data_IF_155832942006
#
_entry.id   IF_155832942006
#
_cell.length_a   1.000
_cell.length_b   1.000
_cell.length_c   1.000
_cell.angle_alpha   90.00
_cell.angle_beta   90.00
_cell.angle_gamma   90.00
#
_symmetry.space_group_name_H-M   'P 1'
#
loop_
_entity.id
_entity.type
_entity.pdbx_description
1 polymer ?
#
# COMPACT_ATOMS: atom_id res chain seq x y z
N UNK A 1 -27.28 -8.79 20.47
CA UNK A 1 -26.76 -8.80 19.11
C UNK A 1 -26.46 -7.68 18.83
N UNK A 2 -25.49 -7.16 18.36
CA UNK A 2 -25.10 -5.79 17.69
C UNK A 2 -24.68 -6.02 16.77
N UNK A 3 -25.75 -5.01 16.17
CA UNK A 3 -26.00 -4.17 14.89
C UNK A 3 -25.13 -2.94 14.25
N UNK A 4 -24.84 -1.90 15.37
CA UNK A 4 -23.67 -1.01 15.65
C UNK A 4 -22.70 -1.30 14.55
N UNK A 5 -21.79 -2.28 15.35
CA UNK A 5 -20.45 -2.38 14.94
C UNK A 5 -20.38 -2.33 13.03
N UNK A 6 -21.15 -3.14 12.76
CA UNK A 6 -21.07 -3.75 11.28
C UNK A 6 -20.94 -2.58 10.35
N UNK A 7 -22.07 -1.55 10.50
CA UNK A 7 -22.54 -0.40 10.08
C UNK A 7 -21.13 0.40 9.72
N UNK A 8 -20.59 0.56 11.01
CA UNK A 8 -19.35 1.71 11.46
C UNK A 8 -18.38 1.03 10.47
N UNK A 9 -17.80 0.01 10.57
CA UNK A 9 -16.75 -0.63 9.91
C UNK A 9 -16.66 -0.79 8.47
N UNK A 10 -17.57 -1.32 7.72
CA UNK A 10 -18.52 -1.01 6.89
C UNK A 10 -18.14 0.23 5.54
N UNK A 11 -18.34 1.37 6.55
CA UNK A 11 -18.48 2.95 6.55
C UNK A 11 -16.66 3.34 6.18
N UNK A 12 -15.81 2.82 7.38
CA UNK A 12 -14.42 2.92 7.59
C UNK A 12 -13.58 2.19 6.32
N UNK A 13 -14.13 1.33 6.45
CA UNK A 13 -13.39 0.56 5.07
C UNK A 13 -13.74 0.92 3.93
N UNK A 14 -14.74 1.28 3.19
CA UNK A 14 -15.07 2.39 2.51
C UNK A 14 -14.48 3.75 2.37
N UNK A 15 -14.16 4.39 3.39
CA UNK A 15 -13.80 5.62 3.00
C UNK A 15 -12.11 5.41 2.59
N UNK A 16 -11.27 4.54 3.48
CA UNK A 16 -9.98 4.53 3.66
C UNK A 16 -9.98 3.89 2.06
N UNK A 17 -10.70 2.80 1.37
CA UNK A 17 -10.71 2.69 0.32
C UNK A 17 -10.76 3.73 -1.06
N UNK A 18 -12.15 4.42 -0.44
CA UNK A 18 -11.35 5.69 -1.47
C UNK A 18 -10.69 6.61 -1.72
N UNK A 19 -10.12 7.03 -0.33
CA UNK A 19 -8.94 8.21 -0.36
C UNK A 19 -7.95 7.35 -0.90
N UNK A 20 -7.86 5.96 -1.17
CA UNK A 20 -6.34 5.35 -1.62
C UNK A 20 -6.77 5.32 -3.03
N UNK A 21 -8.16 4.96 -3.69
CA UNK A 21 -8.59 5.54 -5.22
C UNK A 21 -8.06 7.39 -5.54
N UNK A 22 -8.65 7.84 -4.54
CA UNK A 22 -8.51 9.26 -5.47
C UNK A 22 -6.97 9.86 -5.19
N UNK A 23 -6.20 9.10 -4.87
CA UNK A 23 -4.45 9.17 -4.75
C UNK A 23 -3.97 8.44 -5.91
N UNK A 24 -5.20 7.38 -6.43
CA UNK A 24 -4.63 6.86 -7.93
C UNK A 24 -3.78 5.37 -7.08
N UNK A 25 -4.31 4.94 -6.37
CA UNK A 25 -3.79 3.49 -5.44
C UNK A 25 -4.78 2.61 -6.13
N UNK A 26 -4.04 1.61 -6.50
CA UNK A 26 -5.08 0.38 -6.84
C UNK A 26 -5.27 -0.49 -5.95
N UNK A 27 -6.25 -1.04 -5.40
CA UNK A 27 -6.57 -2.39 -4.68
C UNK A 27 -6.07 -3.75 -5.08
N UNK A 28 -4.81 -4.30 -4.79
CA UNK A 28 -4.41 -5.85 -4.88
C UNK A 28 -5.50 -6.80 -5.09
N UNK A 29 -6.62 -7.34 -6.63
CA UNK A 29 -7.74 -8.28 -6.12
C UNK A 29 -6.51 -9.75 -6.32
N UNK A 30 -5.78 -9.70 -4.94
CA UNK A 30 -5.57 -11.36 -4.98
C UNK A 30 -6.21 -12.47 -5.76
N UNK A 31 -6.00 -13.25 -6.39
CA UNK A 31 -6.52 -14.41 -7.05
C UNK A 31 -5.75 -16.15 -5.96
N UNK A 32 -4.59 -15.61 -5.52
CA UNK A 32 -4.07 -16.49 -4.84
C UNK A 32 -3.19 -15.76 -3.66
N UNK A 33 -2.29 -16.96 -2.71
CA UNK A 33 -1.59 -16.36 -1.81
C UNK A 33 -0.14 -14.75 -2.73
N UNK A 34 -0.18 -14.72 -3.35
CA UNK A 34 1.14 -13.80 -4.17
C UNK A 34 0.32 -13.54 -5.60
N UNK A 35 0.32 -12.44 -5.41
CA UNK A 35 -0.22 -11.27 -6.87
C UNK A 35 0.87 -10.72 -7.46
N UNK A 36 1.06 -10.71 -9.11
CA UNK A 36 2.12 -10.20 -9.56
C UNK A 36 1.74 -9.13 -10.00
N UNK A 37 2.98 -8.13 -9.59
CA UNK A 37 2.68 -6.51 -10.00
C UNK A 37 3.68 -6.28 -11.17
N UNK A 38 3.46 -5.80 -12.96
CA UNK A 38 4.45 -5.75 -13.41
C UNK A 38 4.21 -4.23 -13.76
N UNK A 39 5.35 -3.47 -13.84
CA UNK A 39 5.66 -2.30 -13.66
C UNK A 39 6.49 -1.87 -15.20
N UNK A 40 6.84 -1.11 -15.76
CA UNK A 40 7.36 -0.38 -16.96
C UNK A 40 8.11 0.50 -16.56
N UNK A 41 9.54 1.17 -16.80
CA UNK A 41 10.37 1.66 -16.60
C UNK A 41 11.47 2.08 -17.54
N UNK A 42 11.26 2.70 -19.03
CA UNK A 42 11.97 2.95 -19.72
C UNK A 42 11.92 1.72 -21.06
N UNK A 43 13.15 0.72 -21.18
CA UNK A 43 13.07 -0.78 -22.28
C UNK A 43 12.90 -1.49 -20.82
N UNK A 44 12.70 -1.64 -19.51
CA UNK A 44 13.05 -2.25 -18.60
C UNK A 44 11.20 -2.86 -18.05
N UNK A 45 11.22 -4.37 -17.79
CA UNK A 45 10.05 -4.53 -17.00
C UNK A 45 10.75 -4.78 -15.53
N UNK A 46 9.81 -4.31 -14.71
CA UNK A 46 10.00 -4.96 -12.91
C UNK A 46 8.76 -5.56 -12.65
N UNK A 47 8.76 -6.58 -11.92
CA UNK A 47 8.10 -7.19 -11.52
C UNK A 47 7.85 -7.69 -9.90
N UNK A 48 7.44 -7.03 -9.28
CA UNK A 48 6.96 -7.37 -7.89
C UNK A 48 6.51 -8.44 -7.54
N UNK A 49 6.28 -9.14 -6.39
CA UNK A 49 5.35 -9.93 -5.74
C UNK A 49 4.73 -9.04 -4.36
N UNK A 50 3.50 -9.26 -4.55
CA UNK A 50 2.84 -9.14 -3.17
C UNK A 50 2.67 -10.08 -2.95
N UNK A 51 2.44 -10.24 -1.33
CA UNK A 51 1.99 -11.50 -0.55
C UNK A 51 0.74 -10.96 -0.10
N UNK A 52 -0.51 -11.96 0.00
CA UNK A 52 -1.71 -11.78 0.38
C UNK A 52 -1.46 -11.40 1.99
N UNK A 53 -1.95 -10.91 2.93
CA UNK A 53 -1.85 -10.81 4.25
C UNK A 53 -3.56 -11.43 4.65
N UNK A 54 -3.69 -11.94 5.40
CA UNK A 54 -4.63 -12.05 6.45
C UNK A 54 -5.29 -10.77 7.09
N UNK A 55 -6.71 -11.03 6.47
CA UNK A 55 -7.16 -9.14 6.99
C UNK A 55 -6.80 -8.16 6.90
N UNK A 56 -5.82 -7.82 5.64
CA UNK A 56 -5.41 -5.94 5.15
C UNK A 56 -6.20 -6.27 3.80
N UNK A 57 -6.33 -5.46 3.51
CA UNK A 57 -6.31 -5.03 2.14
C UNK A 57 -4.83 -4.26 1.85
N UNK A 58 -4.90 -4.24 0.37
CA UNK A 58 -3.65 -4.14 -0.36
C UNK A 58 -3.47 -3.12 -1.10
N UNK A 59 -2.99 -1.87 -1.05
CA UNK A 59 -3.34 -1.20 -1.84
C UNK A 59 -1.54 -0.83 -2.92
N UNK A 60 -1.96 -0.37 -3.56
CA UNK A 60 -0.54 -0.24 -4.45
C UNK A 60 -0.57 0.55 -5.44
N UNK A 61 0.79 1.51 -5.93
CA UNK A 61 0.59 3.03 -6.64
C UNK A 61 2.23 2.71 -7.08
N UNK A 62 2.35 2.81 -8.68
CA UNK A 62 3.38 3.05 -9.42
C UNK A 62 3.52 4.13 -9.60
N UNK A 63 5.25 4.24 -8.83
CA UNK A 63 6.28 5.36 -8.49
C UNK A 63 7.40 5.47 -9.46
N UNK A 64 8.44 6.37 -9.24
CA UNK A 64 9.53 7.02 -10.56
C UNK A 64 10.41 5.73 -10.54
N UNK A 65 10.31 5.64 -11.55
CA UNK A 65 11.89 4.59 -11.70
C UNK A 65 10.57 3.17 -11.99
N UNK A 66 9.51 3.02 -11.95
CA UNK A 66 8.50 1.77 -12.14
C UNK A 66 8.65 0.83 -10.37
N UNK A 67 9.06 1.79 -9.54
CA UNK A 67 9.05 1.80 -8.49
C UNK A 67 7.62 1.14 -7.69
N UNK A 68 7.75 0.27 -6.62
CA UNK A 68 5.90 0.27 -5.87
C UNK A 68 5.65 0.76 -5.09
N UNK A 69 4.95 1.75 -4.40
CA UNK A 69 4.20 1.86 -2.63
C UNK A 69 3.54 1.39 -2.72
N UNK A 70 3.18 0.33 -1.22
CA UNK A 70 1.98 -0.32 -1.30
C UNK A 70 2.00 -0.22 0.42
N UNK A 71 1.04 0.04 0.42
CA UNK A 71 -0.13 -0.29 1.83
C UNK A 71 -0.65 -1.02 1.91
N UNK A 72 -0.34 -2.30 2.95
CA UNK A 72 -1.70 -3.17 3.98
C UNK A 72 -2.15 -2.40 4.79
N UNK A 73 -3.53 -2.73 4.86
CA UNK A 73 -4.28 -1.46 5.65
C UNK A 73 -5.24 -2.67 6.42
N UNK A 74 -5.60 -2.37 7.58
CA UNK A 74 -6.89 -3.37 8.43
C UNK A 74 -7.45 -2.33 9.10
N UNK A 75 -9.22 -2.12 8.85
CA UNK A 75 -10.07 -1.47 9.76
C UNK A 75 -10.58 -2.27 10.89
N UNK A 76 -10.16 -3.66 11.24
CA UNK A 76 -10.95 -4.02 12.05
C UNK A 76 -11.03 -3.21 13.57
N UNK A 77 -11.73 -3.34 14.39
CA UNK A 77 -12.71 -3.26 15.52
C UNK A 77 -12.53 -1.46 15.81
N UNK A 78 -12.69 -1.28 14.25
CA UNK A 78 -13.20 0.37 14.37
C UNK A 78 -11.94 0.76 14.73
N UNK A 79 -10.45 0.99 14.36
CA UNK A 79 -9.28 1.29 14.14
C UNK A 79 -8.75 0.80 12.50
N UNK A 80 -7.94 1.87 12.14
CA UNK A 80 -7.58 1.62 11.35
C UNK A 80 -5.92 1.52 11.19
N UNK A 81 -5.81 0.49 10.70
CA UNK A 81 -3.82 0.51 11.18
C UNK A 81 -3.30 0.37 9.75
N UNK A 82 -2.24 0.35 9.68
CA UNK A 82 -1.17 -0.12 8.23
C UNK A 82 0.57 -0.36 8.46
N UNK A 83 0.75 -0.92 7.53
CA UNK A 83 2.16 -1.32 7.09
C UNK A 83 2.31 -0.38 5.90
N UNK A 84 3.11 0.47 5.65
CA UNK A 84 3.77 1.06 4.46
C UNK A 84 5.02 0.92 4.36
N UNK A 85 5.23 0.02 2.41
CA UNK A 85 6.66 -0.40 1.94
C UNK A 85 6.69 0.23 0.88
N UNK A 86 7.85 0.20 0.23
CA UNK A 86 8.09 -0.28 -1.23
C UNK A 86 9.09 -1.28 -1.47
N UNK A 87 8.14 -2.57 -2.21
CA UNK A 87 9.04 -3.95 -2.38
C UNK A 87 10.38 -3.55 -3.48
N UNK A 88 11.55 -4.17 -3.54
CA UNK A 88 12.71 -4.62 -3.93
C UNK A 88 12.88 -5.79 -4.43
N UNK A 89 13.05 -5.53 -5.25
CA UNK A 89 13.90 -7.24 -6.09
C UNK A 89 14.86 -7.39 -6.41
N UNK A 90 15.83 -7.54 -5.15
CA UNK A 90 17.39 -7.75 -5.15
C UNK A 90 18.02 -9.06 -6.09
N UNK A 91 18.26 -8.72 -7.28
CA UNK A 91 19.11 -10.47 -7.94
C UNK A 91 18.17 -10.76 -8.69
N UNK A 92 16.92 -10.33 -8.74
CA UNK A 92 15.81 -11.21 -9.42
C UNK A 92 15.23 -11.84 -8.40
N UNK A 93 15.35 -12.35 -7.38
CA UNK A 93 15.34 -13.45 -6.70
C UNK A 93 14.31 -12.76 -5.24
N UNK A 94 15.40 -11.94 -5.01
CA UNK A 94 15.25 -11.78 -3.39
C UNK A 94 14.46 -10.73 -3.21
N UNK A 95 12.67 -11.02 -2.13
CA UNK A 95 12.15 -9.96 -2.31
C UNK A 95 12.33 -9.20 -0.90
N UNK A 96 12.44 -7.78 -0.86
CA UNK A 96 12.59 -6.90 0.13
C UNK A 96 11.56 -6.07 0.51
N UNK A 97 10.46 -5.89 1.36
CA UNK A 97 9.95 -4.82 1.85
C UNK A 97 10.88 -3.83 2.57
N UNK A 98 11.27 -2.55 1.99
CA UNK A 98 11.45 -1.11 2.25
C UNK A 98 10.92 -0.41 3.22
N UNK A 99 11.05 0.24 4.43
CA UNK A 99 9.64 0.74 4.94
C UNK A 99 10.07 2.06 4.14
N UNK A 100 9.19 3.18 4.27
CA UNK A 100 9.22 4.64 3.71
C UNK A 100 10.13 5.26 4.93
N UNK A 101 10.64 5.88 4.18
CA UNK A 101 11.60 6.94 4.87
C UNK A 101 11.87 8.96 4.43
N UNK A 102 11.77 9.40 5.46
CA UNK A 102 11.74 10.56 4.36
C UNK A 102 13.06 11.13 3.97
N UNK A 103 14.17 11.23 4.61
CA UNK A 103 15.89 11.14 3.84
C UNK A 103 16.07 9.77 3.51
N UNK A 104 15.20 9.58 2.37
CA UNK A 104 15.78 8.48 1.03
C UNK A 104 16.56 8.86 0.62
N UNK A 105 17.70 8.85 0.12
CA UNK A 105 19.10 9.45 -0.77
C UNK A 105 18.38 9.09 -2.12
N UNK A 106 19.00 10.26 -2.97
CA UNK A 106 18.30 10.32 -4.72
C UNK A 106 17.92 8.59 -5.47
N UNK A 107 19.07 7.70 -4.91
CA UNK A 107 18.86 6.43 -5.57
C UNK A 107 17.09 6.16 -5.07
N UNK A 108 16.77 6.10 -4.11
CA UNK A 108 15.80 5.99 -3.55
C UNK A 108 14.28 7.04 -3.09
N UNK A 109 14.12 7.78 -3.90
CA UNK A 109 13.09 8.92 -4.05
C UNK A 109 11.71 8.37 -3.64
N UNK A 110 11.34 7.39 -4.49
CA UNK A 110 10.27 6.57 -3.82
C UNK A 110 9.80 6.01 -2.68
N UNK A 111 10.91 5.99 -1.56
CA UNK A 111 10.76 5.85 -0.28
C UNK A 111 9.83 7.24 0.27
N UNK A 112 10.60 8.56 -0.19
CA UNK A 112 10.36 9.94 0.52
C UNK A 112 8.85 10.10 0.00
N UNK A 113 8.73 9.71 -1.33
CA UNK A 113 7.36 9.48 -1.99
C UNK A 113 6.38 9.20 -0.79
N UNK A 114 6.57 7.79 -0.51
CA UNK A 114 6.14 6.92 0.35
C UNK A 114 5.58 7.37 1.91
N UNK A 115 6.70 7.71 2.17
CA UNK A 115 6.85 8.62 3.84
C UNK A 115 5.63 9.90 3.38
N UNK A 116 6.13 10.36 2.43
CA UNK A 116 5.30 12.05 2.19
C UNK A 116 3.53 11.68 2.23
N UNK A 117 2.95 10.17 1.59
CA UNK A 117 2.05 10.10 1.46
C UNK A 117 1.44 9.18 2.73
N UNK A 118 1.84 8.43 3.37
CA UNK A 118 2.06 7.76 4.63
C UNK A 118 1.49 9.40 5.56
N UNK A 119 1.92 10.22 5.68
CA UNK A 119 1.82 11.42 6.56
C UNK A 119 0.29 11.60 5.76
N UNK A 120 0.06 11.48 5.29
CA UNK A 120 -1.27 12.40 4.40
C UNK A 120 -2.25 11.23 4.89
N UNK A 121 -2.21 10.21 5.00
CA UNK A 121 -2.74 8.67 5.15
C UNK A 121 -2.98 8.93 6.81
N UNK A 122 -2.23 9.27 7.54
CA UNK A 122 -2.01 8.91 8.87
C UNK A 122 -3.03 10.55 9.77
N UNK A 123 -2.95 11.33 9.03
CA UNK A 123 -3.89 12.88 9.08
C UNK A 123 -4.78 12.51 8.75
N UNK A 124 -5.26 12.12 7.73
CA UNK A 124 -6.81 11.40 7.57
C UNK A 124 -7.30 10.71 8.09
N UNK A 125 -6.72 9.26 8.51
CA UNK A 125 -6.83 8.36 9.69
C UNK A 125 -7.23 9.43 10.65
N UNK A 126 -6.84 10.18 11.38
CA UNK A 126 -7.05 10.62 12.99
C UNK A 126 -8.30 11.76 12.74
N UNK A 127 -8.84 11.95 11.53
CA UNK A 127 -9.46 13.01 11.67
C UNK A 127 -11.51 12.06 10.94
N UNK A 128 -10.99 10.49 10.97
CA UNK A 128 -12.69 9.83 11.16
C UNK A 128 -12.80 9.75 12.21
#
# INVERSE_FOLDING_TARGET
MNHGAIRDQSNLRSQVSAWFRELGFEQVGFSKSIERITTHHMDRTLVYKLRKRADHDTFYKESTGGSLIVFEVTTDSGACTHDGYCPLLLFGIWEKKLRFKADAGTLFKYRAEGHAIEKKFLDFVAAL
#
